data_IF_713786340077
#
_entry.id   IF_713786340077
#
_cell.length_a   1.000
_cell.length_b   1.000
_cell.length_c   1.000
_cell.angle_alpha   90.00
_cell.angle_beta   90.00
_cell.angle_gamma   90.00
#
_symmetry.space_group_name_H-M   'P 1'
#
loop_
_entity.id
_entity.type
_entity.pdbx_description
1 polymer ?
#
# COMPACT_ATOMS: atom_id res chain seq x y z
N UNK A 1 29.46 -8.29 24.76
CA UNK A 1 30.54 -8.97 24.09
C UNK A 1 29.78 -8.85 22.69
N UNK A 2 30.65 -8.29 21.93
CA UNK A 2 29.72 -7.77 20.47
C UNK A 2 29.60 -9.16 19.80
N UNK A 3 28.34 -8.85 19.30
CA UNK A 3 27.65 -10.22 18.49
C UNK A 3 27.43 -9.48 17.31
N UNK A 4 28.99 -9.85 16.91
CA UNK A 4 29.53 -9.78 14.80
C UNK A 4 28.44 -10.20 14.10
N UNK A 5 28.20 -9.73 13.00
CA UNK A 5 27.33 -10.13 11.79
C UNK A 5 28.05 -11.85 11.73
N UNK A 6 27.08 -12.82 11.88
CA UNK A 6 27.73 -14.05 11.01
C UNK A 6 28.26 -13.85 10.06
N UNK A 7 29.38 -14.50 9.64
CA UNK A 7 30.30 -14.76 8.91
C UNK A 7 29.45 -15.33 7.16
N UNK A 8 28.44 -16.27 7.22
CA UNK A 8 27.92 -16.20 6.44
C UNK A 8 27.10 -15.04 5.23
N UNK A 9 26.78 -14.24 6.62
CA UNK A 9 26.01 -13.29 5.95
C UNK A 9 26.95 -11.86 5.39
N UNK A 10 27.98 -12.25 5.04
CA UNK A 10 29.27 -11.56 5.02
C UNK A 10 29.62 -11.75 3.72
N UNK A 11 29.83 -10.57 2.41
CA UNK A 11 30.21 -10.94 0.81
C UNK A 11 31.78 -11.62 1.19
N UNK A 12 31.93 -12.49 0.32
CA UNK A 12 33.66 -12.81 0.89
C UNK A 12 34.82 -11.50 0.04
N UNK A 13 33.84 -10.59 -1.12
CA UNK A 13 34.98 -9.63 -1.90
C UNK A 13 34.90 -8.43 -1.01
N UNK A 14 33.59 -7.85 -0.79
CA UNK A 14 33.55 -6.60 0.54
C UNK A 14 34.25 -6.82 1.65
N UNK A 15 33.66 -7.92 2.25
CA UNK A 15 34.29 -8.28 3.70
C UNK A 15 32.68 -7.27 4.62
N UNK A 16 31.85 -7.19 3.99
CA UNK A 16 30.65 -6.83 4.56
C UNK A 16 29.18 -7.64 4.21
N UNK A 17 28.33 -7.13 5.35
CA UNK A 17 27.14 -7.67 4.99
C UNK A 17 26.31 -7.42 3.77
N UNK A 18 26.28 -8.84 3.23
CA UNK A 18 25.21 -8.45 1.44
C UNK A 18 23.94 -8.12 1.87
N UNK A 19 24.11 -7.13 1.31
CA UNK A 19 22.21 -6.34 0.73
C UNK A 19 21.56 -6.48 -0.10
N UNK A 20 22.35 -7.25 -1.28
CA UNK A 20 21.51 -8.13 -2.40
C UNK A 20 22.06 -9.31 -2.98
N UNK A 21 22.04 -9.99 -1.94
CA UNK A 21 22.96 -11.25 -2.32
C UNK A 21 22.86 -12.31 -3.24
N UNK A 22 23.90 -12.54 -4.20
CA UNK A 22 23.47 -13.45 -5.65
C UNK A 22 24.34 -14.84 -5.58
N UNK A 23 23.96 -15.56 -6.26
CA UNK A 23 24.88 -16.90 -5.92
C UNK A 23 25.07 -17.95 -7.01
N UNK A 24 27.00 -17.99 -7.20
CA UNK A 24 27.47 -18.20 -8.58
C UNK A 24 26.73 -20.02 -8.60
N UNK A 25 27.07 -20.25 -9.53
CA UNK A 25 26.56 -22.28 -9.71
C UNK A 25 27.60 -22.94 -8.89
N UNK A 26 28.47 -21.94 -8.08
CA UNK A 26 29.48 -23.09 -7.28
C UNK A 26 28.95 -23.10 -6.17
N UNK A 27 27.76 -22.51 -5.49
CA UNK A 27 27.07 -21.88 -4.21
C UNK A 27 27.59 -21.20 -3.31
N UNK A 28 28.40 -20.47 -3.99
CA UNK A 28 28.47 -19.07 -2.95
C UNK A 28 28.18 -17.89 -3.43
N UNK A 29 27.81 -17.28 -1.94
CA UNK A 29 27.10 -15.97 -2.33
C UNK A 29 27.95 -14.90 -1.83
N UNK A 30 27.73 -13.70 -2.98
CA UNK A 30 28.57 -12.45 -3.09
C UNK A 30 27.04 -11.35 -2.74
N UNK A 31 27.91 -9.93 -2.59
CA UNK A 31 26.87 -9.29 -2.89
C UNK A 31 27.07 -8.52 -4.42
N UNK A 32 25.65 -8.47 -4.65
CA UNK A 32 25.71 -8.50 -6.39
C UNK A 32 26.62 -6.98 -6.72
N UNK A 33 26.35 -6.01 -6.23
CA UNK A 33 27.54 -4.61 -6.14
C UNK A 33 29.10 -4.97 -5.96
N UNK A 34 29.47 -6.26 -5.63
CA UNK A 34 30.67 -6.26 -5.19
C UNK A 34 31.00 -7.56 -6.63
N UNK A 35 30.45 -8.38 -6.68
CA UNK A 35 30.81 -9.62 -7.98
C UNK A 35 30.48 -8.32 -9.36
N UNK A 36 29.59 -7.59 -9.43
CA UNK A 36 29.41 -7.10 -10.78
C UNK A 36 30.83 -6.34 -10.59
N UNK A 37 31.62 -5.56 -10.16
CA UNK A 37 32.52 -4.91 -9.81
C UNK A 37 33.69 -5.87 -10.08
N UNK A 38 33.36 -6.93 -9.88
CA UNK A 38 35.25 -8.25 -9.92
C UNK A 38 34.91 -8.38 -11.59
N UNK A 39 33.72 -8.83 -11.76
CA UNK A 39 33.72 -9.13 -13.24
C UNK A 39 33.34 -7.98 -14.31
N UNK A 40 33.25 -6.47 -13.66
CA UNK A 40 33.29 -5.38 -14.93
C UNK A 40 35.27 -5.38 -14.86
N UNK A 41 36.01 -5.42 -13.70
CA UNK A 41 37.22 -5.19 -13.62
C UNK A 41 38.27 -6.33 -14.41
N UNK A 42 37.51 -7.06 -15.48
CA UNK A 42 38.02 -7.93 -16.38
C UNK A 42 38.45 -8.86 -15.72
N UNK A 43 37.90 -9.64 -14.63
CA UNK A 43 37.97 -10.94 -14.19
C UNK A 43 37.06 -12.24 -14.82
N UNK A 44 37.05 -12.94 -15.18
CA UNK A 44 36.16 -14.19 -15.77
C UNK A 44 35.79 -15.40 -14.81
N UNK A 45 36.38 -14.92 -13.50
CA UNK A 45 36.55 -16.87 -12.42
C UNK A 45 35.74 -15.79 -11.23
N UNK A 46 34.92 -17.26 -10.36
CA UNK A 46 34.68 -16.89 -9.06
C UNK A 46 35.91 -16.29 -8.10
N UNK A 47 35.95 -15.73 -7.28
CA UNK A 47 37.05 -15.38 -6.25
C UNK A 47 37.33 -16.03 -6.03
N UNK A 48 35.96 -16.80 -4.91
CA UNK A 48 36.63 -18.20 -3.81
C UNK A 48 37.00 -19.45 -4.18
N UNK A 49 36.17 -19.40 -5.87
CA UNK A 49 36.51 -21.48 -6.49
C UNK A 49 37.71 -21.56 -7.55
N UNK A 50 37.88 -19.82 -8.20
CA UNK A 50 38.46 -19.82 -9.40
C UNK A 50 37.59 -20.58 -10.94
N UNK A 51 36.35 -21.37 -10.60
CA UNK A 51 35.96 -21.34 -11.97
C UNK A 51 35.35 -20.15 -12.49
N UNK A 52 35.16 -20.59 -14.03
CA UNK A 52 34.91 -19.66 -14.69
C UNK A 52 33.52 -18.87 -14.06
N UNK A 53 32.99 -18.20 -14.29
CA UNK A 53 31.92 -17.43 -14.05
C UNK A 53 31.37 -16.09 -14.78
N UNK A 54 30.55 -15.68 -14.99
CA UNK A 54 29.91 -14.78 -16.09
C UNK A 54 28.94 -13.84 -15.46
N UNK A 55 28.12 -13.11 -15.63
CA UNK A 55 27.45 -12.34 -14.97
C UNK A 55 25.91 -12.85 -15.30
N UNK A 56 25.61 -13.78 -15.83
CA UNK A 56 24.46 -14.07 -16.58
C UNK A 56 24.59 -15.79 -15.65
N UNK A 57 25.35 -16.48 -15.07
CA UNK A 57 25.48 -17.56 -14.09
C UNK A 57 25.37 -17.19 -12.91
N UNK A 58 24.47 -15.88 -12.14
CA UNK A 58 24.62 -15.28 -11.00
C UNK A 58 23.05 -15.44 -11.35
N UNK A 59 22.60 -16.27 -9.82
CA UNK A 59 21.11 -16.45 -9.47
C UNK A 59 21.24 -15.73 -8.46
N UNK A 60 20.05 -14.63 -8.45
CA UNK A 60 19.57 -13.84 -7.02
C UNK A 60 18.99 -14.79 -5.89
N UNK A 61 19.80 -14.77 -4.83
CA UNK A 61 19.60 -15.70 -3.53
C UNK A 61 18.31 -14.54 -2.44
N UNK A 62 17.26 -15.27 -2.56
CA UNK A 62 16.27 -14.35 -2.26
C UNK A 62 15.70 -15.00 -0.91
N UNK A 63 16.16 -16.32 -0.23
CA UNK A 63 16.49 -16.65 0.68
C UNK A 63 17.34 -16.15 1.96
N UNK A 64 18.86 -16.11 1.40
CA UNK A 64 19.49 -15.81 2.18
C UNK A 64 19.54 -13.75 2.21
N UNK A 65 19.04 -13.69 1.37
CA UNK A 65 18.24 -11.95 1.39
C UNK A 65 17.62 -11.67 2.76
N UNK A 66 16.71 -12.51 2.86
CA UNK A 66 15.51 -12.39 3.65
C UNK A 66 16.44 -13.03 5.29
N UNK A 67 16.91 -13.95 5.23
CA UNK A 67 17.72 -14.45 6.89
C UNK A 67 18.17 -13.22 6.97
N UNK A 68 19.63 -12.30 6.46
CA UNK A 68 19.93 -11.38 6.63
C UNK A 68 19.25 -10.36 7.23
N UNK A 69 18.24 -10.13 6.31
CA UNK A 69 17.26 -8.87 7.22
C UNK A 69 16.79 -9.31 8.33
N UNK A 70 16.01 -10.54 8.50
CA UNK A 70 15.72 -10.96 9.64
C UNK A 70 16.37 -10.81 11.16
N UNK A 71 17.51 -10.99 10.41
CA UNK A 71 18.80 -11.10 11.57
C UNK A 71 19.07 -9.62 12.08
N UNK A 72 19.32 -8.57 10.95
CA UNK A 72 19.22 -7.18 10.94
C UNK A 72 18.05 -7.23 12.08
N UNK A 73 16.79 -7.24 11.76
CA UNK A 73 15.29 -6.90 12.87
C UNK A 73 15.66 -7.65 14.70
N UNK A 74 16.66 -8.74 14.77
CA UNK A 74 16.35 -9.63 15.74
C UNK A 74 17.84 -9.17 16.79
N UNK A 75 18.18 -8.18 15.77
CA UNK A 75 19.60 -7.95 16.57
C UNK A 75 19.22 -6.40 17.08
N UNK A 76 18.21 -5.78 16.69
CA UNK A 76 18.27 -4.38 16.91
C UNK A 76 16.88 -4.09 18.52
N UNK A 77 16.69 -5.36 18.71
CA UNK A 77 16.25 -5.22 20.35
C UNK A 77 16.59 -5.48 21.38
N UNK A 78 17.48 -5.04 22.01
CA UNK A 78 17.64 -4.99 22.97
C UNK A 78 16.45 -5.11 24.27
N UNK A 79 15.74 -6.88 24.48
CA UNK A 79 15.14 -7.35 25.31
C UNK A 79 14.09 -8.58 25.42
N UNK A 80 14.31 -9.82 25.55
CA UNK A 80 13.67 -10.65 25.24
C UNK A 80 11.99 -10.46 25.77
N UNK A 81 11.17 -10.66 24.95
CA UNK A 81 9.99 -10.45 25.37
C UNK A 81 8.72 -11.70 25.45
N UNK A 82 9.02 -12.30 26.50
CA UNK A 82 8.43 -14.38 26.35
C UNK A 82 7.75 -14.53 25.19
N UNK A 83 8.34 -16.01 25.16
CA UNK A 83 7.87 -17.18 24.47
C UNK A 83 6.25 -17.29 24.84
N UNK A 84 5.01 -17.20 23.85
CA UNK A 84 3.83 -17.61 23.63
C UNK A 84 3.64 -18.17 22.47
N UNK A 85 3.76 -19.92 21.94
CA UNK A 85 2.65 -20.40 21.09
C UNK A 85 2.52 -19.97 19.43
N UNK A 86 3.04 -21.17 18.79
CA UNK A 86 3.29 -21.36 17.24
C UNK A 86 1.95 -20.46 16.52
N UNK A 87 2.01 -19.24 16.37
CA UNK A 87 0.84 -18.78 15.30
C UNK A 87 1.14 -19.47 13.67
N UNK A 88 0.76 -19.66 12.98
CA UNK A 88 1.10 -20.09 11.73
C UNK A 88 1.69 -18.88 10.65
N UNK A 89 2.44 -19.09 9.74
CA UNK A 89 3.41 -18.34 9.63
C UNK A 89 2.69 -17.31 8.73
N UNK A 90 3.28 -16.08 9.05
CA UNK A 90 2.41 -15.00 8.78
C UNK A 90 2.20 -14.82 6.90
N UNK A 91 1.33 -14.50 6.34
CA UNK A 91 1.14 -14.37 5.12
C UNK A 91 1.99 -13.33 4.99
N UNK A 92 2.55 -12.91 3.85
CA UNK A 92 3.19 -12.16 3.61
C UNK A 92 3.00 -10.47 4.43
N UNK A 93 3.56 -9.91 5.30
CA UNK A 93 3.04 -8.96 5.44
C UNK A 93 3.09 -7.67 4.07
N UNK A 94 2.11 -7.55 3.62
CA UNK A 94 2.18 -6.52 2.28
C UNK A 94 2.62 -5.12 3.04
N UNK A 95 3.69 -4.93 2.63
CA UNK A 95 4.36 -3.63 3.45
C UNK A 95 3.28 -2.69 2.57
N UNK A 96 3.01 -1.78 4.05
CA UNK A 96 2.39 -0.95 3.90
C UNK A 96 2.04 0.29 2.71
N UNK A 97 3.82 0.62 2.43
CA UNK A 97 4.05 1.25 1.46
C UNK A 97 3.98 1.03 0.22
N UNK A 98 4.15 -0.48 0.11
CA UNK A 98 3.91 -1.37 -1.59
C UNK A 98 2.06 -0.96 -1.53
N UNK A 99 1.49 -1.01 -0.86
CA UNK A 99 -0.34 -0.74 -1.07
C UNK A 99 -0.56 0.77 -1.18
N UNK A 100 0.02 1.27 -0.51
CA UNK A 100 -0.03 2.81 -0.85
C UNK A 100 0.46 3.42 -2.17
N UNK A 101 1.36 2.65 -2.59
CA UNK A 101 2.44 3.22 -3.82
C UNK A 101 1.56 2.49 -5.41
N UNK A 102 0.80 1.31 -5.09
CA UNK A 102 -0.35 0.55 -5.92
C UNK A 102 -1.11 1.36 -6.08
N UNK A 103 -2.04 1.82 -4.48
CA UNK A 103 -3.05 2.20 -5.07
C UNK A 103 -2.67 3.84 -5.73
N UNK A 104 -2.36 4.19 -5.39
CA UNK A 104 -2.01 5.79 -5.86
C UNK A 104 -1.50 5.24 -8.27
N UNK A 105 -0.59 4.84 -8.18
CA UNK A 105 -0.48 4.17 -9.60
C UNK A 105 -1.81 4.04 -10.21
N UNK A 106 -3.04 3.02 -9.50
CA UNK A 106 -4.10 2.57 -10.26
C UNK A 106 -4.89 3.84 -10.41
N UNK A 107 -5.25 4.56 -9.24
CA UNK A 107 -5.79 6.08 -9.39
C UNK A 107 -5.42 6.96 -9.87
N UNK A 108 -3.87 7.14 -10.25
CA UNK A 108 -3.40 7.73 -11.35
C UNK A 108 -3.41 7.58 -12.85
N UNK A 109 -3.54 6.65 -13.13
CA UNK A 109 -3.87 5.29 -14.19
C UNK A 109 -4.83 5.87 -15.23
N UNK A 110 -4.46 7.05 -15.54
CA UNK A 110 -5.44 8.26 -17.07
C UNK A 110 -4.34 8.65 -17.33
N UNK A 111 -3.32 7.70 -18.02
CA UNK A 111 -2.39 8.10 -19.49
C UNK A 111 -3.67 8.11 -20.71
N UNK A 112 -3.47 9.15 -21.20
CA UNK A 112 -3.53 9.78 -22.14
C UNK A 112 -4.45 8.93 -23.10
N UNK A 113 -5.40 8.34 -22.83
CA UNK A 113 -6.25 7.88 -23.45
C UNK A 113 -7.47 7.57 -23.23
N UNK A 114 -8.64 8.66 -22.34
CA UNK A 114 -10.08 8.59 -22.56
C UNK A 114 -11.26 7.54 -21.51
N UNK A 115 -10.17 6.44 -21.16
CA UNK A 115 -11.10 5.22 -20.05
C UNK A 115 -10.23 5.58 -18.69
N UNK A 116 -11.30 6.14 -18.02
CA UNK A 116 -10.94 6.15 -16.43
C UNK A 116 -11.46 4.54 -16.03
N UNK A 117 -10.35 3.86 -15.62
CA UNK A 117 -10.42 2.82 -14.89
C UNK A 117 -10.38 2.35 -13.58
N UNK A 118 -11.56 2.58 -12.77
CA UNK A 118 -11.35 2.51 -11.21
C UNK A 118 -10.46 1.45 -10.76
N UNK A 119 -10.01 1.47 -9.07
CA UNK A 119 -8.92 0.40 -8.93
C UNK A 119 -10.21 -0.63 -8.80
N UNK A 120 -9.56 -1.61 -8.39
CA UNK A 120 -10.45 -2.97 -7.65
C UNK A 120 -10.87 -2.47 -6.15
N UNK A 121 -11.84 -3.18 -5.81
CA UNK A 121 -12.36 -3.17 -4.53
C UNK A 121 -11.81 -4.02 -3.49
N UNK A 122 -11.00 -5.13 -3.80
CA UNK A 122 -10.11 -5.65 -2.93
C UNK A 122 -8.60 -4.54 -2.71
N UNK A 123 -8.17 -3.59 -3.52
CA UNK A 123 -6.91 -2.80 -3.46
C UNK A 123 -7.78 -1.36 -2.33
N UNK A 124 -9.08 -1.33 -2.77
CA UNK A 124 -9.60 0.39 -1.83
C UNK A 124 -9.42 -0.70 -0.45
N UNK A 125 -10.19 -1.84 -0.14
CA UNK A 125 -10.05 -2.43 0.96
C UNK A 125 -8.72 -2.75 1.98
N UNK A 126 -7.89 -3.50 1.01
CA UNK A 126 -6.56 -3.23 1.87
C UNK A 126 -6.16 -2.12 2.24
N UNK A 127 -6.29 -1.19 1.02
CA UNK A 127 -5.57 0.43 1.18
C UNK A 127 -6.02 0.40 2.67
N UNK A 128 -8.12 0.35 2.86
CA UNK A 128 -8.76 1.01 4.06
C UNK A 128 -7.86 0.14 5.52
N UNK A 129 -7.73 -1.34 5.52
CA UNK A 129 -7.19 -2.11 6.18
C UNK A 129 -5.58 -1.39 6.84
N UNK A 130 -4.93 -0.93 5.80
CA UNK A 130 -3.53 -0.49 6.17
C UNK A 130 -3.72 1.09 6.64
N UNK A 131 -4.57 1.93 6.44
CA UNK A 131 -4.83 3.21 6.66
C UNK A 131 -5.46 3.43 7.96
N UNK A 132 -6.17 2.34 8.40
CA UNK A 132 -7.24 1.86 10.02
C UNK A 132 -5.50 1.17 10.98
N UNK A 133 -4.70 0.76 10.59
CA UNK A 133 -3.32 0.07 11.23
C UNK A 133 -2.25 0.96 11.29
N UNK A 134 -1.95 1.93 10.14
CA UNK A 134 -0.91 2.55 10.11
C UNK A 134 -1.32 4.60 10.30
N UNK A 135 -0.78 5.00 11.03
CA UNK A 135 -1.57 6.59 10.73
C UNK A 135 -0.15 7.25 10.32
N UNK A 136 0.77 6.62 9.79
CA UNK A 136 2.02 7.07 8.77
C UNK A 136 1.24 7.04 7.18
N UNK A 137 0.78 5.48 6.92
CA UNK A 137 -0.06 5.03 6.02
C UNK A 137 -1.02 5.94 5.29
N UNK A 138 -1.68 6.63 6.71
CA UNK A 138 -2.63 7.87 6.42
C UNK A 138 -2.49 8.94 6.31
N UNK A 139 -1.27 9.73 6.69
CA UNK A 139 -0.89 10.79 6.13
C UNK A 139 -0.69 11.06 4.75
N UNK A 140 0.09 9.86 4.47
CA UNK A 140 0.91 9.73 3.19
C UNK A 140 -0.36 9.58 2.14
N UNK A 141 -1.35 8.64 1.97
CA UNK A 141 -2.48 8.64 1.27
C UNK A 141 -3.43 9.71 1.25
N UNK A 142 -3.29 10.65 2.76
CA UNK A 142 -4.02 11.93 2.32
C UNK A 142 -2.60 12.84 1.72
N UNK A 143 -1.52 13.27 2.04
CA UNK A 143 -0.95 13.93 0.97
C UNK A 143 -0.43 13.35 -0.20
N UNK A 144 -0.61 12.39 -0.94
CA UNK A 144 -0.82 11.51 -2.44
C UNK A 144 -2.41 12.20 -3.16
N UNK A 145 -2.79 12.86 -1.98
CA UNK A 145 -4.28 13.34 -2.56
C UNK A 145 -5.52 12.16 -3.04
N UNK A 146 -5.18 11.09 -2.19
CA UNK A 146 -6.09 9.66 -2.13
C UNK A 146 -7.51 10.10 -2.19
N UNK A 147 -7.89 10.65 -1.37
CA UNK A 147 -8.87 11.09 -0.44
C UNK A 147 -10.08 12.22 -2.21
N UNK A 148 -8.97 13.37 -2.41
CA UNK A 148 -9.70 13.46 -3.82
C UNK A 148 -10.29 12.42 -4.66
N UNK A 149 -9.64 11.59 -5.01
CA UNK A 149 -9.31 10.69 -6.05
C UNK A 149 -11.33 9.80 -5.33
N UNK A 150 -10.67 9.28 -4.59
CA UNK A 150 -12.03 8.23 -3.88
C UNK A 150 -13.33 9.14 -3.88
N UNK A 151 -12.98 10.25 -3.61
CA UNK A 151 -14.68 11.27 -3.69
C UNK A 151 -14.83 11.30 -5.20
N UNK A 152 -13.97 11.44 -6.35
CA UNK A 152 -14.41 11.19 -7.22
C UNK A 152 -14.58 10.04 -7.72
N UNK A 153 -14.80 9.46 -7.72
CA UNK A 153 -15.20 7.73 -7.25
C UNK A 153 -16.39 7.49 -6.85
N UNK A 154 -16.85 8.15 -6.13
CA UNK A 154 -17.88 7.76 -5.34
C UNK A 154 -18.64 8.74 -6.68
N UNK A 155 -18.75 9.95 -6.88
CA UNK A 155 -19.54 10.83 -8.02
C UNK A 155 -19.68 9.81 -8.87
N UNK A 156 -18.58 8.88 -9.81
CA UNK A 156 -18.50 8.03 -10.51
C UNK A 156 -19.40 7.07 -10.28
N UNK A 157 -19.38 6.49 -9.19
CA UNK A 157 -20.54 5.28 -9.05
C UNK A 157 -22.28 6.11 -8.70
N UNK A 158 -22.41 7.03 -8.84
CA UNK A 158 -23.82 7.71 -8.67
C UNK A 158 -24.06 7.65 -9.78
N UNK A 159 -22.98 7.64 -11.00
CA UNK A 159 -23.88 8.52 -12.60
C UNK A 159 -24.16 7.28 -13.33
N UNK A 160 -23.42 5.78 -13.03
CA UNK A 160 -24.17 4.95 -13.70
C UNK A 160 -25.32 4.54 -13.79
N UNK A 161 -26.25 4.63 -14.72
CA UNK A 161 -28.13 4.31 -14.68
C UNK A 161 -27.97 2.76 -14.81
N UNK A 162 -28.88 1.93 -14.47
CA UNK A 162 -28.97 0.80 -13.92
C UNK A 162 -29.66 -0.39 -15.17
N UNK A 163 -28.29 -1.55 -15.37
CA UNK A 163 -28.86 -2.47 -15.84
C UNK A 163 -28.11 -3.60 -14.23
N UNK A 164 -29.42 -4.43 -14.05
CA UNK A 164 -29.44 -5.27 -12.59
C UNK A 164 -28.22 -5.83 -11.85
N UNK A 165 -27.27 -6.05 -12.88
CA UNK A 165 -25.85 -6.54 -12.53
C UNK A 165 -24.52 -5.78 -12.38
N UNK A 166 -24.82 -4.30 -13.08
CA UNK A 166 -24.21 -2.83 -12.58
C UNK A 166 -24.14 -2.93 -11.36
N UNK A 167 -25.55 -2.70 -10.53
CA UNK A 167 -26.02 -1.92 -9.40
C UNK A 167 -24.97 -3.28 -8.30
N UNK A 168 -25.00 -4.46 -8.32
CA UNK A 168 -24.14 -5.15 -7.16
C UNK A 168 -22.87 -4.45 -7.13
N UNK A 169 -22.28 -4.18 -8.13
CA UNK A 169 -20.77 -4.62 -8.12
C UNK A 169 -20.13 -2.73 -7.86
N UNK A 170 -21.53 -1.65 -8.53
CA UNK A 170 -21.08 -0.58 -7.89
C UNK A 170 -21.73 -0.04 -6.06
N UNK A 171 -22.61 -0.86 -5.98
CA UNK A 171 -22.96 -0.55 -4.32
C UNK A 171 -21.50 -1.39 -3.45
N UNK A 172 -20.59 -2.17 -4.40
CA UNK A 172 -19.33 -2.95 -3.51
C UNK A 172 -18.40 -1.67 -3.86
N UNK A 173 -18.31 -1.20 -4.95
CA UNK A 173 -16.76 -0.07 -5.09
C UNK A 173 -17.53 1.10 -4.43
N UNK A 174 -18.91 1.51 -3.86
CA UNK A 174 -19.24 2.61 -3.24
C UNK A 174 -18.60 2.48 -1.64
N UNK A 175 -18.97 0.79 -1.04
CA UNK A 175 -19.02 0.32 -0.10
C UNK A 175 -17.02 0.44 0.58
N UNK A 176 -16.86 0.24 -0.62
CA UNK A 176 -14.96 -0.31 -0.61
C UNK A 176 -14.47 1.60 -0.29
N UNK A 177 -14.94 2.05 -1.13
CA UNK A 177 -14.54 3.68 -1.29
C UNK A 177 -14.70 4.31 0.38
N UNK A 178 -15.96 4.23 0.95
CA UNK A 178 -16.16 4.60 2.11
C UNK A 178 -15.45 4.36 3.20
N UNK A 179 -15.76 2.86 3.11
CA UNK A 179 -14.68 2.21 4.34
C UNK A 179 -13.40 2.73 4.60
N UNK A 180 -12.49 3.10 2.79
CA UNK A 180 -11.26 3.72 2.81
C UNK A 180 -11.36 5.56 3.10
N UNK A 181 -12.44 5.94 2.88
CA UNK A 181 -12.74 7.20 3.57
C UNK A 181 -13.19 7.58 4.80
N UNK A 182 -13.50 6.44 5.53
CA UNK A 182 -13.53 6.73 7.01
C UNK A 182 -12.01 5.92 7.67
N UNK A 183 -11.52 5.35 6.98
CA UNK A 183 -9.89 4.42 7.75
C UNK A 183 -9.14 5.70 7.64
N UNK A 184 -9.20 6.46 6.89
CA UNK A 184 -8.51 8.00 6.64
C UNK A 184 -8.30 8.90 7.52
N UNK A 185 -10.11 9.14 8.03
CA UNK A 185 -9.78 9.61 9.27
C UNK A 185 -9.56 11.22 9.37
N UNK A 186 -10.33 11.81 8.22
CA UNK A 186 -9.62 12.82 7.71
C UNK A 186 -11.02 14.15 8.54
N UNK A 187 -9.88 14.97 9.25
CA UNK A 187 -10.43 16.27 9.66
C UNK A 187 -11.41 17.17 8.49
N UNK A 188 -12.77 17.46 9.52
CA UNK A 188 -13.33 18.51 8.55
C UNK A 188 -12.61 19.94 7.75
N UNK A 189 -11.43 20.22 8.34
CA UNK A 189 -10.21 21.03 7.22
C UNK A 189 -9.72 20.74 6.60
N UNK A 190 -9.25 19.32 6.36
CA UNK A 190 -9.00 18.48 4.91
C UNK A 190 -10.10 18.19 3.79
N UNK A 191 -11.40 18.30 4.30
CA UNK A 191 -12.25 17.97 3.57
C UNK A 191 -13.25 19.30 2.40
N UNK A 192 -12.98 20.60 3.24
CA UNK A 192 -13.21 21.92 3.41
C UNK A 192 -12.82 21.87 1.75
N UNK A 193 -11.41 21.82 1.34
CA UNK A 193 -11.13 22.54 0.05
C UNK A 193 -11.50 21.57 -1.12
N UNK A 194 -11.99 20.42 -0.77
CA UNK A 194 -12.38 19.22 -1.81
C UNK A 194 -13.93 18.96 -1.64
N UNK A 195 -14.56 19.30 -0.80
CA UNK A 195 -16.38 19.69 -0.73
C UNK A 195 -16.26 21.30 -1.31
N UNK A 196 -16.09 21.67 -0.67
CA UNK A 196 -16.46 23.34 -1.54
C UNK A 196 -16.90 23.26 -3.15
N UNK A 197 -16.41 22.27 -3.86
CA UNK A 197 -17.03 22.28 -5.56
C UNK A 197 -18.24 20.76 -5.82
N UNK A 198 -18.39 20.58 -4.63
CA UNK A 198 -19.22 19.07 -4.17
C UNK A 198 -20.46 19.27 -4.26
N UNK A 199 -21.36 19.92 -5.10
CA UNK A 199 -22.87 19.66 -5.55
C UNK A 199 -23.27 17.80 -5.77
N UNK A 200 -22.03 17.63 -6.74
CA UNK A 200 -22.23 15.99 -7.73
C UNK A 200 -21.98 15.37 -6.51
N UNK A 201 -21.41 15.43 -5.54
CA UNK A 201 -20.97 14.60 -4.08
C UNK A 201 -22.24 14.41 -3.40
N UNK A 202 -23.08 14.44 -3.49
CA UNK A 202 -24.16 15.07 -2.33
C UNK A 202 -25.54 14.21 -3.35
N UNK A 203 -25.51 14.61 -4.49
CA UNK A 203 -26.74 13.80 -5.11
C UNK A 203 -26.14 12.75 -5.78
N UNK A 204 -24.90 12.11 -6.25
CA UNK A 204 -24.39 10.55 -6.23
C UNK A 204 -24.24 10.04 -5.28
N UNK A 205 -24.32 10.22 -3.67
CA UNK A 205 -24.64 9.60 -2.38
C UNK A 205 -25.71 9.62 -2.53
N UNK A 206 -26.89 10.16 -2.57
CA UNK A 206 -28.47 10.45 -2.90
C UNK A 206 -28.90 9.11 -4.09
N UNK A 207 -28.53 9.23 -5.13
CA UNK A 207 -28.76 8.42 -6.26
C UNK A 207 -28.02 6.87 -5.86
N UNK A 208 -27.31 6.73 -5.30
CA UNK A 208 -26.54 5.49 -4.66
C UNK A 208 -27.66 5.10 -3.83
N UNK A 209 -27.94 5.84 -2.62
CA UNK A 209 -28.68 5.42 -1.81
C UNK A 209 -30.15 5.02 -2.10
N UNK A 210 -30.33 5.62 -3.19
CA UNK A 210 -31.75 5.17 -3.96
C UNK A 210 -32.01 4.03 -4.81
N UNK A 211 -31.16 3.93 -4.86
CA UNK A 211 -30.78 2.19 -5.47
C UNK A 211 -30.70 0.85 -4.74
N UNK A 212 -30.02 1.07 -3.68
CA UNK A 212 -29.67 0.63 -2.38
C UNK A 212 -31.42 -0.25 -2.23
N UNK A 213 -31.85 -1.35 -2.47
CA UNK A 213 -33.22 -2.02 -1.93
C UNK A 213 -33.21 -2.27 -0.01
N UNK A 214 -34.39 -2.34 0.05
CA UNK A 214 -34.47 -2.70 1.70
C UNK A 214 -34.35 -4.33 1.74
N UNK A 215 -33.42 -4.68 2.99
CA UNK A 215 -33.40 -6.09 3.07
C UNK A 215 -31.87 -6.85 2.83
N UNK A 216 -31.49 -5.69 2.34
CA UNK A 216 -29.89 -5.98 2.14
C UNK A 216 -28.91 -6.12 3.63
N UNK A 217 -27.84 -6.68 3.78
CA UNK A 217 -27.23 -6.35 4.90
C UNK A 217 -25.96 -5.74 4.90
N UNK A 218 -25.64 -5.66 3.08
CA UNK A 218 -24.64 -5.27 2.41
C UNK A 218 -25.61 -3.33 2.12
N UNK A 219 -26.57 -3.48 1.80
CA UNK A 219 -27.14 -2.11 1.67
C UNK A 219 -27.21 -1.31 3.13
N UNK A 220 -27.57 -2.21 3.87
CA UNK A 220 -27.91 -1.41 5.68
C UNK A 220 -26.52 -0.59 5.66
N UNK A 221 -25.48 -1.46 5.85
CA UNK A 221 -24.10 -0.85 5.44
C UNK A 221 -23.49 0.51 5.09
N UNK A 222 -23.99 0.52 3.55
CA UNK A 222 -23.59 1.37 3.02
C UNK A 222 -24.52 2.37 3.07
N UNK A 223 -25.89 2.52 3.46
CA UNK A 223 -26.46 3.55 3.54
C UNK A 223 -26.20 4.26 5.10
N UNK A 224 -25.65 3.29 5.95
CA UNK A 224 -25.08 3.87 7.15
C UNK A 224 -23.89 4.57 6.93
N UNK A 225 -22.69 4.27 5.84
CA UNK A 225 -21.50 4.72 5.31
C UNK A 225 -21.63 5.77 5.21
N UNK A 226 -23.15 5.60 4.60
CA UNK A 226 -23.12 7.46 3.37
C UNK A 226 -23.55 8.26 4.60
N UNK A 227 -24.45 8.29 4.98
CA UNK A 227 -24.42 9.05 6.52
C UNK A 227 -24.05 9.45 6.37
N UNK A 228 -23.07 8.55 7.14
CA UNK A 228 -21.31 9.51 7.87
C UNK A 228 -20.75 10.29 6.97
N UNK A 229 -20.68 10.03 5.89
CA UNK A 229 -19.96 11.09 4.90
C UNK A 229 -20.71 12.18 4.36
N UNK A 230 -21.73 12.42 4.51
CA UNK A 230 -22.95 13.08 4.30
C UNK A 230 -22.82 14.40 5.62
N UNK A 231 -22.48 13.87 7.09
CA UNK A 231 -22.37 14.39 8.12
C UNK A 231 -20.74 14.69 7.93
N UNK A 232 -19.84 14.29 7.51
CA UNK A 232 -19.10 14.93 7.78
C UNK A 232 -18.39 16.15 6.42
N UNK A 233 -19.17 16.00 5.33
CA UNK A 233 -19.29 16.86 4.34
C UNK A 233 -19.96 18.26 4.73
N UNK A 234 -20.89 18.41 5.91
CA UNK A 234 -21.95 19.16 6.43
C UNK A 234 -21.80 19.94 7.17
N UNK A 235 -20.28 18.90 8.51
CA UNK A 235 -19.61 19.46 9.03
C UNK A 235 -18.34 20.37 8.42
N UNK A 236 -17.76 20.08 7.34
CA UNK A 236 -17.11 20.45 6.82
C UNK A 236 -17.34 22.21 6.39
N UNK A 237 -19.10 21.86 5.80
CA UNK A 237 -19.44 23.11 5.27
C UNK A 237 -19.50 24.20 6.51
N UNK A 238 -19.97 23.61 7.60
CA UNK A 238 -20.91 24.47 8.16
C UNK A 238 -19.72 25.04 9.76
N UNK A 239 -18.11 24.61 9.09
CA UNK A 239 -17.28 25.06 10.19
C UNK A 239 -17.48 26.76 10.05
N UNK A 240 -16.88 27.40 11.28
CA UNK A 240 -16.67 28.54 11.12
C UNK A 240 -16.13 29.35 10.16
N UNK A 241 -16.23 30.12 9.55
CA UNK A 241 -14.68 30.98 8.42
C UNK A 241 -13.90 31.67 8.91
N UNK A 242 -14.00 31.86 10.13
CA UNK A 242 -13.37 32.81 11.47
C UNK A 242 -12.15 32.49 11.73
N UNK A 243 -11.21 31.83 11.24
CA UNK A 243 -9.64 31.79 12.02
C UNK A 243 -8.54 31.90 10.80
N UNK A 244 -9.13 32.62 10.01
CA UNK A 244 -7.70 32.65 8.58
C UNK A 244 -7.58 33.98 8.54
N UNK A 245 -8.16 35.17 9.26
CA UNK A 245 -7.42 36.66 9.81
C UNK A 245 -7.33 37.26 11.14
N UNK A 246 -6.79 36.31 11.56
CA UNK A 246 -5.76 38.01 13.07
C UNK A 246 -4.73 37.44 13.12
#
# INVERSE_FOLDING_TARGET
MEYGTPQHFMCPISLQPMQDPVTSPTGISYDRRAIHRWLAAGHSSCPVTGHPLSLSDLTPNLTLRRLIHSWHHSTTTPFPVERSTPSPPPLREVDDDDVVERLVMEMEGGGGGGSWCPPSCDLLREAAAVAAGSGVARRRMVGAGVLRRVLRLVVWCGGRGSSSGEAAAMVEMFDACLALFHALDVSADELRPLVADGHDLVDAVTRVMATLEAGDANATRARESAVRLLEAVTEAADAPFWLEFN
#
